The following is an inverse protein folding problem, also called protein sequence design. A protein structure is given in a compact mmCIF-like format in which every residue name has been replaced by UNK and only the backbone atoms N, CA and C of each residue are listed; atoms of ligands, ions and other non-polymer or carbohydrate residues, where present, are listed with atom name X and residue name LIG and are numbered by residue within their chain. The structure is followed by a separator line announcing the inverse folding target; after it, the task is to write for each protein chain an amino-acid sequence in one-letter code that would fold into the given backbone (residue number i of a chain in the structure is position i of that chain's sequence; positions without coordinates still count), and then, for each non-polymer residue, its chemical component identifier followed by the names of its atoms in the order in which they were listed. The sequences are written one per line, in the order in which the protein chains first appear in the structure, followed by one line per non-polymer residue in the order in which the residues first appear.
data_IF_402414120207
#
_entry.id   IF_402414120207
#
_cell.length_a   1.000
_cell.length_b   1.000
_cell.length_c   1.000
_cell.angle_alpha   90.00
_cell.angle_beta   90.00
_cell.angle_gamma   90.00
#
_symmetry.space_group_name_H-M   'P 1'
#
loop_
_entity.id
_entity.type
_entity.pdbx_description
1 polymer ?
#
# COMPACT_ATOMS: atom_id res chain seq x y z
N UNK A 1 18.47 -28.72 2.24
CA UNK A 1 18.40 -29.96 1.75
C UNK A 1 18.49 -30.04 0.60
N UNK A 2 17.26 -29.78 -0.37
CA UNK A 2 17.47 -30.17 -1.81
C UNK A 2 18.54 -29.52 -2.62
N UNK A 3 18.77 -28.39 -2.24
CA UNK A 3 20.33 -28.15 -2.88
C UNK A 3 21.89 -28.94 -2.76
N UNK A 4 21.73 -29.15 -1.30
CA UNK A 4 22.57 -30.06 -0.84
C UNK A 4 22.90 -31.56 -1.57
N UNK A 5 21.57 -31.79 -1.60
CA UNK A 5 21.38 -33.30 -2.62
C UNK A 5 21.75 -32.92 -3.80
N UNK A 6 21.45 -32.20 -4.26
CA UNK A 6 21.83 -31.65 -6.02
C UNK A 6 23.51 -31.83 -5.94
N UNK A 7 23.41 -30.91 -5.15
CA UNK A 7 25.04 -30.81 -5.35
C UNK A 7 25.99 -32.21 -5.22
N UNK A 8 25.50 -32.93 -4.07
CA UNK A 8 25.97 -34.59 -3.93
C UNK A 8 26.21 -35.14 -5.41
N UNK A 9 24.97 -35.17 -5.90
CA UNK A 9 24.34 -36.13 -6.60
C UNK A 9 24.50 -35.73 -7.83
N UNK A 10 24.78 -34.23 -8.24
CA UNK A 10 25.74 -33.43 -9.15
C UNK A 10 26.95 -34.16 -9.62
N UNK A 11 27.73 -34.43 -8.05
CA UNK A 11 28.80 -35.15 -8.32
C UNK A 11 29.14 -36.21 -9.20
N UNK A 12 27.87 -37.34 -8.94
CA UNK A 12 27.78 -38.70 -9.47
C UNK A 12 26.95 -38.47 -10.73
N UNK A 13 26.72 -37.12 -11.36
CA UNK A 13 26.29 -37.31 -12.79
C UNK A 13 24.31 -37.75 -13.09
N UNK A 14 24.35 -37.79 -11.81
CA UNK A 14 22.92 -37.85 -11.58
C UNK A 14 21.82 -36.17 -10.98
N UNK A 15 21.51 -36.06 -12.42
CA UNK A 15 20.64 -34.79 -12.31
C UNK A 15 19.19 -34.61 -11.88
N UNK A 16 18.90 -35.87 -11.03
CA UNK A 16 17.30 -35.75 -10.97
C UNK A 16 16.63 -35.03 -10.10
N UNK A 17 17.46 -33.69 -9.63
CA UNK A 17 16.89 -33.06 -8.75
C UNK A 17 17.22 -31.27 -8.97
N UNK A 18 16.32 -30.13 -9.08
CA UNK A 18 16.88 -29.22 -9.68
C UNK A 18 17.47 -28.39 -8.68
N UNK A 19 18.28 -27.64 -8.52
CA UNK A 19 18.61 -26.40 -8.02
C UNK A 19 17.41 -25.84 -7.74
N UNK A 20 17.47 -25.33 -6.44
CA UNK A 20 16.60 -24.12 -6.13
C UNK A 20 16.99 -23.50 -6.14
N UNK A 21 16.78 -21.92 -7.02
CA UNK A 21 17.64 -20.87 -5.93
C UNK A 21 16.85 -20.30 -4.63
N UNK A 22 17.57 -20.50 -3.39
CA UNK A 22 17.76 -19.78 -2.29
C UNK A 22 18.04 -18.73 -2.48
N UNK A 23 17.28 -17.85 -2.65
CA UNK A 23 18.26 -16.18 -2.82
C UNK A 23 18.35 -16.01 -1.51
N UNK A 24 19.91 -15.87 -2.07
CA UNK A 24 20.80 -15.57 -0.38
C UNK A 24 20.43 -15.08 0.74
N UNK A 25 20.69 -15.10 1.72
CA UNK A 25 20.11 -14.76 2.93
C UNK A 25 21.71 -13.86 3.22
N UNK A 26 21.06 -12.25 3.09
CA UNK A 26 21.83 -11.84 3.33
C UNK A 26 22.38 -10.91 4.42
N UNK A 27 23.08 -11.53 5.66
CA UNK A 27 22.96 -11.37 6.92
C UNK A 27 22.71 -9.91 7.36
N UNK A 28 23.20 -9.05 6.68
CA UNK A 28 22.81 -7.61 7.00
C UNK A 28 21.30 -7.29 6.48
N UNK A 29 20.56 -7.81 6.25
CA UNK A 29 18.96 -7.54 5.89
C UNK A 29 18.16 -8.30 7.28
N UNK A 30 18.75 -9.18 8.19
CA UNK A 30 18.28 -9.98 9.39
C UNK A 30 19.03 -9.06 10.46
N UNK A 31 20.33 -8.57 10.49
CA UNK A 31 21.18 -8.09 11.29
C UNK A 31 20.57 -6.98 12.07
N UNK A 32 19.69 -5.92 11.41
CA UNK A 32 19.08 -4.78 11.55
C UNK A 32 18.04 -4.75 12.77
N UNK A 33 17.07 -5.28 11.95
CA UNK A 33 15.62 -6.00 12.71
C UNK A 33 16.32 -6.90 14.08
N UNK A 34 16.79 -7.39 14.00
CA UNK A 34 17.57 -8.63 15.02
C UNK A 34 17.72 -7.71 16.52
N UNK A 35 19.08 -6.63 16.21
CA UNK A 35 19.75 -5.40 16.63
C UNK A 35 18.48 -4.56 17.51
N UNK A 36 17.51 -4.16 16.58
CA UNK A 36 16.23 -3.52 16.87
C UNK A 36 15.21 -4.39 17.87
N UNK A 37 15.04 -5.50 17.84
CA UNK A 37 14.33 -6.41 18.29
C UNK A 37 14.87 -6.43 19.85
N UNK A 38 16.22 -6.54 19.68
CA UNK A 38 17.17 -6.64 21.02
C UNK A 38 17.24 -5.55 22.27
N UNK A 39 17.36 -4.18 21.08
CA UNK A 39 17.34 -3.07 21.87
C UNK A 39 15.76 -2.72 22.67
N UNK A 40 14.85 -2.79 21.90
CA UNK A 40 13.84 -2.40 22.60
C UNK A 40 12.79 -3.40 23.44
N UNK A 41 13.58 -4.89 22.84
CA UNK A 41 13.25 -5.59 24.18
C UNK A 41 14.20 -5.73 25.92
N UNK A 42 15.35 -5.20 25.90
CA UNK A 42 16.00 -4.43 26.95
C UNK A 42 15.61 -3.42 27.66
N UNK A 43 15.41 -2.39 27.07
CA UNK A 43 14.23 -1.09 27.15
C UNK A 43 13.06 -1.18 27.84
N UNK A 44 12.49 -2.44 27.50
CA UNK A 44 11.19 -3.01 27.75
C UNK A 44 11.42 -3.35 29.28
N UNK A 45 12.25 -4.00 29.22
CA UNK A 45 12.69 -4.94 30.95
C UNK A 45 12.65 -4.30 31.83
N UNK A 46 13.80 -3.05 31.28
CA UNK A 46 14.59 -2.54 32.29
C UNK A 46 13.33 -1.71 32.90
N UNK A 47 12.54 -1.02 32.06
CA UNK A 47 11.61 0.13 32.77
C UNK A 47 10.05 0.07 32.53
N UNK A 48 9.56 -1.25 31.52
CA UNK A 48 8.19 -1.41 30.83
C UNK A 48 8.47 -0.53 30.06
N UNK A 49 8.12 0.62 29.81
CA UNK A 49 7.39 1.64 28.47
C UNK A 49 8.72 2.80 28.05
N UNK A 50 9.80 2.58 28.40
CA UNK A 50 10.86 3.28 28.00
C UNK A 50 11.07 3.19 26.20
N UNK A 51 10.73 2.74 25.71
CA UNK A 51 10.61 2.89 24.06
C UNK A 51 9.27 2.98 23.37
N UNK A 52 8.44 3.11 24.15
CA UNK A 52 7.25 3.51 24.16
C UNK A 52 7.18 5.52 24.28
N UNK A 53 7.60 5.70 25.31
CA UNK A 53 7.41 6.83 25.99
C UNK A 53 8.59 7.69 25.31
N UNK A 54 9.99 7.26 25.19
CA UNK A 54 10.87 8.01 24.64
C UNK A 54 11.26 8.41 22.71
N UNK A 55 11.24 7.11 22.56
CA UNK A 55 11.58 7.03 21.14
C UNK A 55 10.84 6.15 20.04
N UNK A 56 9.55 6.13 20.19
CA UNK A 56 8.62 5.50 19.67
C UNK A 56 7.83 6.70 19.01
N UNK A 57 7.74 6.94 17.29
CA UNK A 57 7.09 8.04 16.85
C UNK A 57 5.10 7.96 17.48
N UNK A 58 4.92 6.98 17.17
CA UNK A 58 3.55 7.07 18.10
C UNK A 58 2.69 7.17 19.34
N UNK A 59 4.10 6.63 19.88
CA UNK A 59 3.51 6.79 21.40
C UNK A 59 4.24 8.79 21.72
N UNK A 60 5.18 9.41 21.20
CA UNK A 60 5.17 10.74 20.81
C UNK A 60 4.00 11.84 20.44
N UNK A 61 3.74 10.78 19.45
CA UNK A 61 2.00 11.71 18.88
C UNK A 61 1.05 11.69 19.94
N UNK A 62 1.15 10.38 20.56
CA UNK A 62 -0.34 10.24 21.73
C UNK A 62 0.04 10.83 22.78
N UNK A 63 1.31 11.13 23.39
CA UNK A 63 1.65 12.42 24.27
C UNK A 63 1.18 13.19 23.84
N UNK A 64 1.20 13.94 22.81
CA UNK A 64 0.71 15.03 22.14
C UNK A 64 -0.66 15.68 22.37
N UNK A 65 -1.37 14.41 21.89
CA UNK A 65 -2.89 14.26 21.62
C UNK A 65 -3.82 13.77 23.64
N UNK A 66 -2.65 13.68 24.00
CA UNK A 66 -2.90 13.20 25.53
C UNK A 66 -3.13 13.97 26.53
N UNK A 67 -2.41 15.84 25.91
CA UNK A 67 -2.46 16.76 26.64
C UNK A 67 -3.56 17.48 26.22
N UNK A 68 -4.21 16.70 25.52
CA UNK A 68 -5.81 17.74 25.51
C UNK A 68 -6.73 17.04 26.14
N UNK A 69 -6.64 15.30 26.71
CA UNK A 69 -7.41 14.88 27.17
C UNK A 69 -7.94 15.60 28.18
N UNK A 70 -9.47 14.99 28.12
CA UNK A 70 -10.48 15.96 28.92
C UNK A 70 -10.43 15.07 29.90
N UNK A 71 -10.43 14.08 30.06
CA UNK A 71 -10.68 12.49 30.97
C UNK A 71 -9.28 11.95 31.83
N UNK A 72 -9.09 12.49 32.88
CA UNK A 72 -7.40 11.47 33.35
C UNK A 72 -8.39 11.06 34.47
N UNK A 73 -6.50 10.88 35.14
CA UNK A 73 -6.57 10.19 36.71
C UNK A 73 -6.25 11.45 37.45
N UNK A 74 -6.99 11.45 38.71
CA UNK A 74 -7.16 12.44 39.67
C UNK A 74 -6.68 12.05 40.86
N UNK A 75 -5.87 12.56 41.56
CA UNK A 75 -5.93 12.46 43.14
C UNK A 75 -6.86 13.01 44.24
N UNK A 76 -7.04 12.07 45.16
CA UNK A 76 -8.00 12.84 46.41
C UNK A 76 -7.29 12.84 47.27
N UNK A 77 -6.79 14.37 48.07
CA UNK A 77 -5.53 14.65 48.74
C UNK A 77 -5.95 13.67 49.66
N UNK A 78 -7.28 13.84 50.63
CA UNK A 78 -8.24 13.76 51.32
C UNK A 78 -7.81 12.21 52.17
N UNK A 79 -7.46 11.19 51.21
CA UNK A 79 -7.80 9.81 51.23
C UNK A 79 -6.27 9.38 51.07
N UNK A 80 -5.37 10.16 50.54
CA UNK A 80 -4.22 9.78 50.30
C UNK A 80 -2.56 9.63 51.26
N UNK A 81 -2.16 8.54 51.67
CA UNK A 81 -1.57 8.58 52.78
C UNK A 81 0.08 8.25 52.44
N UNK A 82 0.28 8.61 51.32
CA UNK A 82 1.65 8.77 50.13
C UNK A 82 2.42 7.53 50.39
N UNK A 83 1.91 6.54 50.38
CA UNK A 83 2.45 5.13 50.09
C UNK A 83 3.43 4.88 49.07
N UNK A 84 2.86 5.62 48.08
CA UNK A 84 3.85 5.09 47.03
C UNK A 84 3.55 3.84 46.12
N UNK A 85 2.84 3.29 46.81
CA UNK A 85 2.17 2.23 45.97
C UNK A 85 2.26 2.43 44.32
N UNK A 86 1.68 3.24 44.73
CA UNK A 86 0.65 3.60 42.86
C UNK A 86 2.17 4.15 42.13
N UNK A 87 2.96 4.76 42.64
CA UNK A 87 4.04 5.13 41.46
C UNK A 87 5.08 4.05 41.81
N UNK A 88 4.99 2.67 42.43
CA UNK A 88 6.14 1.69 42.09
C UNK A 88 5.29 0.96 40.82
N UNK A 89 3.98 0.73 41.14
CA UNK A 89 3.07 -0.19 39.72
C UNK A 89 2.92 0.93 38.39
N UNK A 90 3.20 1.93 38.69
CA UNK A 90 3.30 2.91 37.25
C UNK A 90 4.15 2.27 36.17
N UNK A 91 3.85 1.42 35.31
CA UNK A 91 4.75 1.61 34.00
C UNK A 91 5.42 2.10 33.39
N UNK A 92 4.74 3.66 33.12
CA UNK A 92 4.70 5.30 32.72
C UNK A 92 6.19 5.77 33.56
N UNK A 93 6.36 5.28 34.66
CA UNK A 93 7.05 6.27 36.13
C UNK A 93 6.53 7.28 35.80
N UNK A 94 5.33 7.89 35.94
CA UNK A 94 4.91 9.33 35.38
C UNK A 94 3.47 10.00 36.55
N UNK A 95 3.86 9.13 38.23
CA UNK A 95 2.89 9.72 39.18
C UNK A 95 4.09 9.80 40.22
N UNK A 96 3.64 11.72 40.69
CA UNK A 96 4.49 11.90 41.63
C UNK A 96 3.55 12.01 43.23
N UNK A 97 3.93 11.21 43.83
CA UNK A 97 3.20 10.96 44.74
C UNK A 97 3.04 11.93 46.42
N UNK A 98 4.59 12.82 45.50
CA UNK A 98 4.58 13.86 46.96
C UNK A 98 3.78 14.85 46.67
N UNK A 99 3.74 15.15 45.26
CA UNK A 99 3.23 16.05 44.73
C UNK A 99 2.14 16.02 44.46
N UNK A 100 1.05 14.91 44.59
CA UNK A 100 -0.05 15.00 43.89
C UNK A 100 -0.17 14.95 42.26
N UNK A 101 0.84 14.86 41.80
CA UNK A 101 1.12 15.42 40.16
C UNK A 101 1.07 14.25 39.32
N UNK A 102 0.25 13.97 38.13
CA UNK A 102 -0.20 12.79 37.04
C UNK A 102 0.81 13.27 35.80
N UNK A 103 1.58 13.06 35.53
CA UNK A 103 2.68 13.65 34.14
C UNK A 103 1.54 12.94 33.10
N UNK A 104 0.57 14.13 32.20
CA UNK A 104 -0.57 13.42 31.55
C UNK A 104 0.15 13.19 30.19
N UNK A 105 1.50 13.27 29.72
CA UNK A 105 2.35 13.49 28.54
C UNK A 105 2.73 12.05 28.18
N UNK A 106 2.79 11.18 29.46
CA UNK A 106 3.00 9.96 29.43
C UNK A 106 2.13 8.67 30.34
N UNK A 107 1.18 9.37 30.73
CA UNK A 107 0.47 8.63 31.30
C UNK A 107 -1.04 8.05 30.26
N UNK A 108 -0.64 6.50 30.32
CA UNK A 108 -1.48 5.92 29.39
C UNK A 108 -2.96 5.37 29.74
N UNK A 109 -3.01 5.67 30.94
CA UNK A 109 -4.66 5.67 31.53
C UNK A 109 -5.00 3.95 31.92
N UNK A 110 -3.65 3.23 31.80
CA UNK A 110 -4.08 1.89 32.35
C UNK A 110 -4.25 1.45 33.18
N UNK A 111 -4.60 2.21 34.51
CA UNK A 111 -5.23 2.17 35.43
C UNK A 111 -4.75 1.01 36.80
N UNK A 112 -4.04 0.53 36.40
CA UNK A 112 -2.93 0.16 37.54
C UNK A 112 -2.83 0.71 38.74
N UNK A 113 -2.56 2.25 38.84
CA UNK A 113 -2.33 3.11 39.98
C UNK A 113 -3.67 2.83 40.97
N UNK A 114 -4.81 2.80 40.60
CA UNK A 114 -6.26 2.94 40.92
C UNK A 114 -6.51 1.72 41.55
N UNK A 115 -6.25 0.42 40.99
CA UNK A 115 -6.56 -0.70 41.26
C UNK A 115 -5.34 -1.14 42.49
N UNK A 116 -4.47 -0.36 42.42
CA UNK A 116 -3.24 -0.51 43.80
C UNK A 116 -3.92 0.04 45.06
N UNK A 117 -4.63 1.29 45.23
CA UNK A 117 -4.61 2.48 46.02
C UNK A 117 -5.86 1.71 46.79
N UNK A 118 -5.33 1.12 48.19
CA UNK A 118 -5.94 0.55 49.19
C UNK A 118 -6.95 1.52 49.70
N UNK A 119 -6.60 3.08 50.06
CA UNK A 119 -7.47 4.14 49.84
C UNK A 119 -8.18 4.50 49.13
N UNK A 120 -8.36 3.95 47.93
CA UNK A 120 -9.09 4.48 46.62
C UNK A 120 -9.29 6.05 46.65
N UNK A 121 -7.70 5.91 46.66
CA UNK A 121 -7.15 7.91 46.39
C UNK A 121 -7.26 8.16 45.17
N UNK A 122 -7.30 7.34 44.01
CA UNK A 122 -7.07 7.83 42.28
C UNK A 122 -8.38 7.50 42.05
N UNK A 123 -9.00 8.22 41.30
CA UNK A 123 -10.24 8.46 40.37
C UNK A 123 -10.14 8.95 39.42
N UNK A 124 -10.30 7.90 38.47
CA UNK A 124 -10.81 8.39 36.57
C UNK A 124 -12.27 9.63 36.47
N UNK A 125 -11.69 10.77 36.22
CA UNK A 125 -13.20 11.87 35.93
C UNK A 125 -12.50 13.06 34.78
N UNK A 126 -13.75 13.29 34.61
CA UNK A 126 -13.60 14.52 33.61
C UNK A 126 -12.80 15.83 34.53
N UNK A 127 -11.95 16.43 33.97
CA UNK A 127 -11.86 17.65 34.21
C UNK A 127 -12.71 18.77 34.12
N UNK A 128 -12.85 19.68 34.64
CA UNK A 128 -13.70 20.87 33.94
C UNK A 128 -12.74 21.57 33.54
N UNK A 129 -13.32 22.34 32.55
CA UNK A 129 -12.36 23.14 32.09
C UNK A 129 -12.23 24.49 32.45
N UNK A 130 -11.74 24.77 33.80
CA UNK A 130 -11.78 25.43 34.44
C UNK A 130 -10.89 25.81 36.30
N UNK A 131 -10.57 24.39 36.72
CA UNK A 131 -9.54 24.38 37.60
C UNK A 131 -8.19 24.96 37.10
N UNK A 132 -7.96 25.75 37.10
CA UNK A 132 -6.26 26.45 37.47
C UNK A 132 -5.40 25.59 38.55
N UNK A 133 -4.92 24.33 37.40
CA UNK A 133 -3.83 23.45 37.60
C UNK A 133 -2.34 24.29 38.37
N UNK A 134 -2.04 24.90 39.35
CA UNK A 134 -0.77 25.73 39.63
C UNK A 134 -0.12 25.29 38.49
N UNK A 135 0.85 26.00 37.83
CA UNK A 135 2.12 25.28 37.14
C UNK A 135 2.91 25.00 38.33
N UNK A 136 3.61 24.02 38.43
CA UNK A 136 4.92 23.76 39.11
C UNK A 136 5.91 24.60 38.35
N UNK A 137 6.51 25.49 39.45
CA UNK A 137 7.72 26.15 39.05
C UNK A 137 8.76 25.29 38.78
N UNK A 138 9.30 24.41 38.74
CA UNK A 138 10.25 23.55 38.20
C UNK A 138 9.96 22.29 37.57
N UNK A 139 9.15 22.76 36.26
CA UNK A 139 8.98 21.25 35.16
C UNK A 139 9.79 22.19 33.82
N UNK A 140 10.79 23.29 34.18
CA UNK A 140 12.17 22.78 32.95
C UNK A 140 12.84 21.99 32.96
N UNK A 141 12.61 20.83 32.28
CA UNK A 141 13.81 19.71 31.78
C UNK A 141 12.37 19.22 30.90
N UNK A 142 11.59 19.38 30.02
CA UNK A 142 11.07 19.15 28.55
C UNK A 142 12.27 18.50 27.84
N UNK A 143 12.73 16.91 27.96
CA UNK A 143 13.95 16.61 27.70
C UNK A 143 14.26 17.29 26.28
N UNK A 144 15.94 17.89 26.12
CA UNK A 144 16.39 18.59 25.25
C UNK A 144 16.78 17.59 24.03
N UNK A 145 16.67 16.44 24.61
CA UNK A 145 17.52 15.07 23.67
C UNK A 145 15.75 15.13 22.92
N UNK A 146 14.33 14.48 23.45
CA UNK A 146 13.39 14.39 22.29
C UNK A 146 13.49 15.41 21.41
N UNK A 147 13.37 16.70 21.46
CA UNK A 147 13.23 17.57 20.77
C UNK A 147 14.84 17.63 19.55
N UNK A 148 15.47 17.24 20.18
CA UNK A 148 17.19 17.37 19.12
C UNK A 148 17.03 15.94 18.11
N UNK A 149 16.40 14.84 18.97
CA UNK A 149 16.44 13.43 18.30
C UNK A 149 14.78 13.73 17.12
N UNK A 150 13.94 14.03 17.89
CA UNK A 150 12.66 14.63 16.64
C UNK A 150 13.17 15.51 15.48
N UNK A 151 13.58 16.97 15.88
CA UNK A 151 14.20 17.55 14.69
C UNK A 151 14.93 17.07 13.81
N UNK A 152 16.20 16.18 14.48
CA UNK A 152 17.34 15.05 13.92
C UNK A 152 16.12 14.66 12.59
N UNK A 153 15.25 13.56 13.53
CA UNK A 153 14.77 12.50 12.53
C UNK A 153 14.00 13.40 11.03
N UNK A 154 13.58 14.35 11.72
CA UNK A 154 12.52 15.06 10.81
C UNK A 154 13.31 15.81 9.34
N UNK A 155 14.61 16.26 9.61
CA UNK A 155 16.02 16.92 8.93
C UNK A 155 16.04 15.62 8.66
N UNK A 156 16.08 14.21 8.82
CA UNK A 156 16.62 13.03 8.00
C UNK A 156 16.19 12.57 6.74
N UNK A 157 14.45 12.86 6.86
CA UNK A 157 13.96 12.17 6.46
C UNK A 157 13.38 13.08 5.24
N UNK A 158 13.29 14.74 5.37
CA UNK A 158 13.50 15.23 4.32
C UNK A 158 14.73 15.49 3.75
N UNK A 159 16.14 15.24 4.12
CA UNK A 159 17.38 15.24 3.25
C UNK A 159 17.68 13.85 2.73
N UNK A 160 16.91 12.70 2.84
CA UNK A 160 16.94 11.72 1.78
C UNK A 160 15.67 11.60 0.23
N UNK A 161 15.05 12.96 0.85
CA UNK A 161 14.19 13.40 -1.07
C UNK A 161 15.20 14.09 -2.14
N UNK A 162 15.68 14.30 -1.87
CA UNK A 162 16.58 15.63 -2.79
C UNK A 162 17.27 14.30 -3.77
N UNK A 163 17.32 13.20 -3.60
CA UNK A 163 18.28 11.86 -4.64
C UNK A 163 17.37 11.04 -5.15
N UNK A 164 15.84 11.35 -5.35
CA UNK A 164 15.19 10.46 -6.34
C UNK A 164 14.34 11.16 -6.86
N UNK A 165 14.62 12.08 -7.62
CA UNK A 165 14.37 12.52 -9.08
C UNK A 165 15.44 11.80 -10.64
N UNK A 166 14.38 11.33 -10.78
CA UNK A 166 14.54 11.14 -12.67
C UNK A 166 15.36 9.83 -12.63
N UNK A 167 14.83 8.58 -12.24
CA UNK A 167 14.90 7.42 -13.80
C UNK A 167 14.12 7.84 -14.69
N UNK A 168 14.57 9.07 -15.42
CA UNK A 168 13.65 8.92 -16.65
C UNK A 168 14.05 7.93 -17.58
N UNK A 169 12.87 7.25 -18.32
CA UNK A 169 13.53 5.75 -18.97
C UNK A 169 13.57 6.71 -20.42
N UNK A 170 15.03 6.08 -20.83
CA UNK A 170 16.01 6.83 -22.00
C UNK A 170 14.63 5.86 -22.94
N UNK A 171 13.78 6.66 -23.64
CA UNK A 171 13.02 6.14 -25.05
C UNK A 171 11.90 6.39 -25.10
N UNK A 172 10.82 6.80 -23.96
CA UNK A 172 9.72 7.17 -24.08
C UNK A 172 9.60 8.47 -24.81
N UNK A 173 8.40 8.47 -25.90
CA UNK A 173 7.70 9.41 -26.50
C UNK A 173 7.15 9.75 -25.36
N UNK A 174 7.30 11.62 -25.40
CA UNK A 174 6.68 12.44 -24.41
C UNK A 174 6.11 13.37 -25.70
N UNK A 175 4.99 13.20 -25.31
CA UNK A 175 3.87 14.03 -26.37
C UNK A 175 4.34 15.76 -25.74
N UNK A 176 4.54 16.12 -27.11
CA UNK A 176 4.71 17.73 -27.28
C UNK A 176 3.65 18.42 -26.63
N UNK A 177 2.24 18.00 -26.30
CA UNK A 177 0.95 18.96 -26.05
C UNK A 177 0.28 18.43 -24.78
N UNK A 178 -0.20 18.69 -23.92
CA UNK A 178 -0.74 18.06 -22.46
C UNK A 178 -2.40 17.94 -23.08
N UNK A 179 -2.70 16.51 -22.58
CA UNK A 179 -3.71 16.20 -22.86
C UNK A 179 -5.02 17.46 -22.10
N UNK A 180 -6.22 17.72 -22.93
CA UNK A 180 -7.29 18.28 -21.91
C UNK A 180 -8.14 17.81 -21.26
N UNK A 181 -8.79 16.73 -22.09
CA UNK A 181 -10.00 15.60 -21.10
C UNK A 181 -9.82 14.67 -20.43
N UNK A 182 -10.37 15.20 -19.19
CA UNK A 182 -10.21 14.01 -18.04
C UNK A 182 -10.66 12.81 -18.22
N UNK A 183 -9.89 11.38 -17.84
CA UNK A 183 -10.96 10.16 -18.30
C UNK A 183 -12.31 10.36 -17.45
N UNK A 184 -13.47 9.98 -17.58
CA UNK A 184 -14.28 10.08 -17.03
C UNK A 184 -14.54 8.22 -16.26
N UNK A 185 -14.32 7.77 -15.02
CA UNK A 185 -14.35 6.95 -14.53
C UNK A 185 -15.59 6.79 -13.89
N UNK A 186 -16.63 6.11 -14.14
CA UNK A 186 -17.76 6.00 -13.14
C UNK A 186 -17.38 4.80 -12.16
N UNK A 187 -16.70 3.96 -12.21
CA UNK A 187 -16.47 2.85 -11.35
C UNK A 187 -14.86 2.32 -11.26
N UNK A 188 -14.73 2.56 -9.98
CA UNK A 188 -13.16 1.88 -9.68
C UNK A 188 -12.95 0.18 -10.34
N UNK A 189 -11.68 0.27 -11.02
CA UNK A 189 -11.66 -1.75 -11.86
C UNK A 189 -11.04 -1.94 -10.86
N UNK A 190 -12.11 -3.19 -10.12
CA UNK A 190 -12.06 -4.18 -9.37
C UNK A 190 -10.27 -5.01 -9.85
N UNK A 191 -9.78 -5.83 -8.96
CA UNK A 191 -9.33 -6.91 -9.20
C UNK A 191 -10.04 -8.17 -9.93
N UNK A 192 -9.35 -9.24 -11.10
CA UNK A 192 -9.62 -10.29 -11.32
C UNK A 192 -10.15 -11.33 -9.96
N UNK A 193 -11.80 -11.94 -10.14
CA UNK A 193 -11.96 -12.84 -8.88
C UNK A 193 -13.35 -11.51 -7.83
N UNK A 194 -12.93 -10.57 -7.89
CA UNK A 194 -13.60 -9.53 -7.19
C UNK A 194 -15.14 -10.02 -7.25
N UNK A 195 -15.94 -10.47 -8.20
CA UNK A 195 -17.21 -10.43 -8.81
C UNK A 195 -18.00 -9.48 -8.60
N UNK A 196 -18.46 -8.55 -7.71
CA UNK A 196 -18.98 -7.18 -8.22
C UNK A 196 -18.07 -6.74 -7.07
N UNK A 197 -18.44 -5.20 -7.16
CA UNK A 197 -17.86 -3.77 -6.43
C UNK A 197 -18.31 -4.07 -5.04
N UNK A 198 -19.79 -4.38 -4.68
CA UNK A 198 -19.93 -4.16 -3.55
C UNK A 198 -19.89 -5.72 -2.43
N UNK A 199 -19.67 -6.83 -3.25
CA UNK A 199 -18.97 -8.05 -2.54
C UNK A 199 -17.70 -7.60 -2.23
N UNK A 200 -16.89 -7.13 -3.11
CA UNK A 200 -15.57 -7.11 -2.97
C UNK A 200 -15.06 -6.16 -1.77
N UNK A 201 -16.01 -4.91 -1.67
CA UNK A 201 -15.62 -4.08 -0.78
C UNK A 201 -15.85 -4.49 1.32
N UNK A 202 -17.09 -5.50 0.69
CA UNK A 202 -17.75 -5.92 2.15
C UNK A 202 -16.43 -6.96 2.48
N UNK A 203 -16.09 -8.00 1.34
CA UNK A 203 -15.39 -8.83 2.01
C UNK A 203 -13.65 -8.50 2.26
N UNK A 204 -13.15 -7.30 1.53
CA UNK A 204 -11.89 -6.95 1.52
C UNK A 204 -11.55 -6.70 2.76
N UNK A 205 -10.55 -7.14 3.87
CA UNK A 205 -9.67 -6.89 4.48
C UNK A 205 -8.91 -5.65 4.40
N UNK A 206 -8.35 -5.32 3.50
CA UNK A 206 -7.23 -4.46 2.80
C UNK A 206 -6.09 -5.22 3.69
N UNK A 207 -5.56 -6.01 3.37
CA UNK A 207 -4.62 -7.02 3.91
C UNK A 207 -2.99 -6.70 3.02
N UNK A 208 -3.83 -6.49 2.25
CA UNK A 208 -2.12 -5.82 1.52
C UNK A 208 -1.26 -7.11 0.79
N UNK A 209 -2.05 -8.22 0.54
CA UNK A 209 -1.32 -9.49 0.54
C UNK A 209 -1.48 -9.53 -1.58
N UNK A 210 -2.19 -9.20 -1.86
CA UNK A 210 -2.68 -9.47 -3.68
C UNK A 210 -1.57 -8.35 -4.08
N UNK A 211 -1.70 -6.88 -3.49
CA UNK A 211 -0.79 -6.23 -3.65
C UNK A 211 0.65 -5.90 -3.90
N UNK A 212 1.28 -6.51 -2.50
CA UNK A 212 2.69 -7.37 -2.67
C UNK A 212 3.16 -8.12 -3.26
N UNK A 213 2.12 -9.58 -4.01
CA UNK A 213 1.74 -10.49 -4.34
C UNK A 213 2.25 -9.92 -6.22
N UNK A 214 1.74 -8.75 -6.39
CA UNK A 214 1.30 -8.35 -7.98
C UNK A 214 2.76 -8.11 -8.66
N UNK A 215 2.98 -9.05 -10.10
CA UNK A 215 4.46 -8.97 -10.30
C UNK A 215 4.43 -7.70 -11.55
N UNK A 216 3.13 -7.07 -11.51
CA UNK A 216 3.34 -6.11 -12.55
C UNK A 216 2.96 -4.86 -11.75
N UNK A 217 2.92 -4.48 -10.15
CA UNK A 217 2.91 -3.50 -9.36
C UNK A 217 1.24 -3.00 -10.17
N UNK A 218 0.43 -3.56 -10.42
CA UNK A 218 -1.02 -2.55 -10.99
C UNK A 218 -2.07 -2.16 -10.05
N UNK A 219 -1.64 -3.50 -8.77
CA UNK A 219 -2.58 -3.44 -7.55
C UNK A 219 -2.22 -2.33 -7.05
N UNK A 220 -2.54 -1.01 -6.62
CA UNK A 220 -2.29 -0.09 -5.77
C UNK A 220 -3.49 -0.16 -4.74
N UNK A 221 -2.92 0.88 -3.55
CA UNK A 221 -3.88 0.55 -2.22
C UNK A 221 -4.76 1.73 -2.70
N UNK A 222 -6.07 1.45 -2.34
CA UNK A 222 -6.97 2.53 -2.85
C UNK A 222 -7.27 3.98 -2.03
N UNK A 223 -7.06 4.96 -2.15
CA UNK A 223 -7.49 6.50 -1.02
C UNK A 223 -9.05 6.66 -1.10
N UNK A 224 -9.63 6.62 -1.99
CA UNK A 224 -10.81 7.27 -2.21
C UNK A 224 -11.39 6.67 -3.55
N UNK A 225 -10.96 5.89 -4.02
CA UNK A 225 -11.85 5.06 -5.38
C UNK A 225 -13.07 4.10 -4.98
N UNK A 226 -12.80 3.70 -3.80
CA UNK A 226 -14.00 2.58 -3.34
C UNK A 226 -14.46 3.70 -2.22
N UNK A 227 -14.46 5.23 -2.05
CA UNK A 227 -15.15 5.42 -1.18
C UNK A 227 -14.46 5.70 0.18
N UNK A 228 -14.63 5.89 1.11
CA UNK A 228 -13.94 6.11 2.78
C UNK A 228 -14.17 5.03 3.31
N UNK A 229 -15.12 3.70 2.84
CA UNK A 229 -15.18 2.26 3.34
C UNK A 229 -14.25 1.26 2.72
N UNK A 230 -13.42 2.14 1.57
CA UNK A 230 -12.75 1.01 0.87
C UNK A 230 -11.43 1.20 0.77
N UNK A 231 -10.69 2.62 1.77
CA UNK A 231 -9.79 2.48 2.14
C UNK A 231 -8.60 1.53 2.62
N UNK A 232 -7.57 1.81 1.42
CA UNK A 232 -6.74 0.83 1.36
C UNK A 232 -6.76 -0.74 0.71
N UNK A 233 -8.46 -0.24 0.16
CA UNK A 233 -8.24 -1.96 -0.78
C UNK A 233 -7.39 -1.44 -1.85
N UNK A 234 -7.68 -3.04 -2.47
CA UNK A 234 -6.34 -3.08 -3.45
C UNK A 234 -7.61 -2.73 -4.71
N UNK A 235 -6.71 -1.50 -5.71
CA UNK A 235 -7.61 -1.17 -6.84
C UNK A 235 -6.56 -1.54 -7.80
N UNK A 236 -7.02 -1.41 -9.28
CA UNK A 236 -6.15 -1.81 -10.55
C UNK A 236 -5.57 0.34 -11.07
N UNK A 237 -4.73 0.40 -11.05
CA UNK A 237 -4.25 1.51 -11.06
C UNK A 237 -3.29 1.41 -12.57
N UNK A 238 -3.54 2.16 -13.63
CA UNK A 238 -3.37 1.15 -14.73
C UNK A 238 -1.92 2.54 -15.19
N UNK A 239 -1.50 3.97 -14.48
CA UNK A 239 -0.51 4.47 -14.22
C UNK A 239 0.76 4.18 -13.95
N UNK A 240 0.76 2.81 -13.53
CA UNK A 240 1.96 2.25 -13.01
C UNK A 240 2.27 0.64 -13.30
N UNK A 241 1.45 -0.33 -13.77
CA UNK A 241 1.29 -0.99 -14.97
C UNK A 241 -0.03 -1.79 -14.97
N UNK A 242 0.24 -2.82 -15.29
CA UNK A 242 -1.25 -3.53 -16.01
C UNK A 242 -0.87 -5.05 -15.54
N UNK A 243 -2.55 -5.51 -15.69
CA UNK A 243 -2.95 -7.04 -15.82
C UNK A 243 -2.20 -7.84 -16.29
N UNK A 244 -1.31 -8.46 -16.31
CA UNK A 244 -0.45 -9.75 -17.24
C UNK A 244 -2.00 -10.49 -17.64
N UNK A 245 -1.66 -10.55 -18.65
CA UNK A 245 -2.89 -11.93 -19.25
C UNK A 245 -2.92 -13.53 -18.63
N UNK A 246 -1.48 -13.35 -18.87
CA UNK A 246 -1.55 -15.11 -17.88
C UNK A 246 -0.93 -14.88 -16.51
N UNK A 247 -2.19 -14.52 -15.25
CA UNK A 247 -1.64 -14.62 -14.23
C UNK A 247 -3.18 -14.74 -13.38
N UNK A 248 -2.46 -14.96 -12.41
CA UNK A 248 -4.22 -15.52 -11.64
C UNK A 248 -3.48 -15.16 -9.87
N UNK A 249 -2.23 -14.54 -9.80
CA UNK A 249 -1.21 -14.86 -8.25
C UNK A 249 -2.81 -13.89 -7.24
N UNK A 250 -2.98 -12.56 -7.73
CA UNK A 250 -3.82 -11.97 -6.55
C UNK A 250 -5.09 -12.83 -6.38
N UNK A 251 -5.43 -13.99 -6.97
CA UNK A 251 -6.85 -15.14 -6.50
C UNK A 251 -6.00 -16.06 -5.75
N UNK A 252 -4.79 -16.64 -5.49
CA UNK A 252 -4.54 -17.73 -5.14
C UNK A 252 -3.71 -16.54 -3.76
N UNK A 253 -3.90 -15.99 -3.44
CA UNK A 253 -2.76 -15.12 -2.72
C UNK A 253 -4.41 -14.74 -1.34
N UNK A 254 -5.24 -14.62 -1.65
CA UNK A 254 -7.00 -14.15 -1.08
C UNK A 254 -6.84 -14.73 0.47
N UNK A 255 -6.92 -14.43 1.46
CA UNK A 255 -7.43 -15.39 2.68
C UNK A 255 -8.84 -15.22 2.79
N UNK A 256 -9.63 -14.26 2.60
CA UNK A 256 -10.93 -14.04 2.75
C UNK A 256 -11.62 -14.30 1.70
N UNK A 257 -11.39 -14.78 1.05
CA UNK A 257 -12.22 -15.07 -0.80
C UNK A 257 -12.64 -13.53 -1.09
N UNK A 258 -12.04 -12.66 -1.14
CA UNK A 258 -12.81 -11.52 -1.34
C UNK A 258 -12.07 -10.99 -2.98
N UNK A 259 -11.40 -11.77 -3.04
CA UNK A 259 -10.75 -12.50 -4.93
C UNK A 259 -11.03 -13.81 -5.23
N UNK A 260 -12.24 -14.41 -5.48
CA UNK A 260 -12.47 -15.78 -5.55
C UNK A 260 -11.76 -16.67 -6.50
N UNK A 261 -10.92 -17.71 -6.46
CA UNK A 261 -9.41 -18.34 -7.00
C UNK A 261 -10.47 -18.67 -8.62
N UNK A 262 -9.49 -18.36 -9.50
CA UNK A 262 -10.12 -18.18 -10.66
C UNK A 262 -9.15 -18.95 -11.29
N UNK A 263 -9.44 -20.11 -12.55
CA UNK A 263 -8.47 -20.89 -13.38
C UNK A 263 -8.32 -19.53 -14.86
N UNK A 264 -6.98 -19.87 -15.21
CA UNK A 264 -6.32 -18.96 -16.31
C UNK A 264 -7.19 -18.58 -17.36
N UNK A 265 -8.06 -19.91 -17.84
CA UNK A 265 -8.99 -19.81 -19.01
C UNK A 265 -10.29 -18.66 -18.35
N UNK A 266 -10.63 -19.24 -17.06
CA UNK A 266 -11.74 -18.59 -16.76
C UNK A 266 -11.43 -17.04 -16.71
N UNK A 267 -10.22 -16.40 -16.43
CA UNK A 267 -9.35 -15.16 -15.65
C UNK A 267 -9.45 -14.58 -17.45
N UNK A 268 -8.84 -15.60 -18.35
CA UNK A 268 -8.90 -14.71 -20.24
C UNK A 268 -10.28 -14.02 -20.37
N UNK A 269 -11.28 -14.89 -20.22
CA UNK A 269 -12.69 -14.47 -20.33
C UNK A 269 -13.38 -13.32 -19.25
N UNK A 270 -12.22 -12.95 -17.86
CA UNK A 270 -13.50 -12.41 -17.30
C UNK A 270 -12.92 -11.01 -17.31
N UNK A 271 -14.00 -10.46 -17.83
CA UNK A 271 -14.35 -8.83 -17.88
C UNK A 271 -14.64 -7.95 -16.61
N UNK A 272 -13.51 -7.59 -16.08
CA UNK A 272 -13.08 -6.16 -15.69
C UNK A 272 -13.71 -5.30 -15.18
N UNK A 273 -13.28 -4.81 -16.34
CA UNK A 273 -14.23 -3.38 -16.69
C UNK A 273 -13.81 -3.28 -18.19
N UNK A 274 -14.51 -1.98 -19.18
CA UNK A 274 -14.72 -1.80 -20.65
C UNK A 274 -13.52 -0.58 -20.91
N UNK A 275 -12.58 -1.18 -22.08
CA UNK A 275 -12.04 0.04 -22.86
C UNK A 275 -12.77 1.16 -23.12
N UNK A 276 -12.37 2.89 -23.34
CA UNK A 276 -13.10 3.49 -23.76
C UNK A 276 -11.77 4.18 -23.99
N UNK A 277 -11.96 4.91 -25.42
CA UNK A 277 -11.18 5.33 -26.38
C UNK A 277 -12.05 7.08 -26.26
N UNK A 278 -10.60 7.89 -25.97
CA UNK A 278 -10.82 9.36 -26.25
C UNK A 278 -10.25 9.58 -27.28
N UNK A 279 -10.75 10.58 -28.36
CA UNK A 279 -9.93 10.57 -29.74
C UNK A 279 -9.88 11.94 -29.50
N UNK A 280 -10.00 12.84 -28.76
CA UNK A 280 -9.42 13.90 -28.51
C UNK A 280 -8.37 14.36 -27.95
N UNK A 281 -7.97 13.12 -26.88
CA UNK A 281 -6.77 13.00 -26.08
C UNK A 281 -5.27 12.28 -27.14
N UNK A 282 -5.88 11.96 -28.26
CA UNK A 282 -5.22 10.70 -28.88
C UNK A 282 -3.94 11.66 -29.49
N UNK A 283 -2.59 11.13 -29.42
CA UNK A 283 -1.32 11.73 -30.36
C UNK A 283 -2.02 11.68 -31.90
N UNK A 284 -2.64 10.86 -32.56
CA UNK A 284 -2.90 10.51 -33.94
C UNK A 284 -3.92 11.89 -34.17
N UNK A 285 -4.37 12.22 -33.47
CA UNK A 285 -5.25 13.83 -33.81
C UNK A 285 -4.56 15.08 -33.57
N UNK A 286 -4.15 15.08 -31.97
CA UNK A 286 -3.45 16.01 -31.77
C UNK A 286 -2.27 16.73 -32.38
N UNK A 287 -1.36 15.57 -32.33
CA UNK A 287 0.06 15.42 -33.06
C UNK A 287 0.42 15.14 -34.30
N UNK A 288 -0.88 14.36 -34.99
CA UNK A 288 -0.89 13.94 -36.42
C UNK A 288 0.54 12.84 -36.51
N UNK A 289 0.73 12.33 -35.25
CA UNK A 289 1.98 11.64 -35.18
C UNK A 289 1.47 9.73 -35.55
N UNK A 290 1.86 8.71 -36.38
CA UNK A 290 1.85 7.64 -36.42
C UNK A 290 2.13 6.84 -35.33
N UNK A 291 0.89 6.30 -34.72
CA UNK A 291 0.80 5.84 -33.22
C UNK A 291 0.05 4.46 -32.97
N UNK A 292 0.25 3.52 -32.65
CA UNK A 292 0.30 1.87 -32.51
C UNK A 292 0.28 1.13 -31.38
N UNK A 293 0.42 2.10 -30.34
CA UNK A 293 0.84 1.40 -29.15
C UNK A 293 -0.04 0.39 -28.56
N UNK A 294 -0.95 0.93 -28.42
CA UNK A 294 -2.40 0.52 -27.54
C UNK A 294 -2.88 -0.46 -28.35
N UNK A 295 -3.00 -1.16 -29.68
CA UNK A 295 -3.60 -2.15 -30.49
C UNK A 295 -2.00 -3.43 -30.63
N UNK A 296 -1.30 -2.43 -30.61
CA UNK A 296 -0.12 -3.84 -30.31
C UNK A 296 0.37 -4.30 -28.93
N UNK A 297 -0.24 -3.92 -28.42
CA UNK A 297 -0.10 -4.29 -26.65
C UNK A 297 -1.51 -4.93 -25.86
N UNK A 298 -2.62 -4.67 -26.98
CA UNK A 298 -3.65 -5.62 -26.71
C UNK A 298 -3.61 -7.04 -26.86
N UNK A 299 -3.83 -7.85 -25.89
CA UNK A 299 -3.73 -9.58 -26.36
C UNK A 299 -5.13 -9.71 -26.45
N UNK A 300 -6.00 -9.27 -25.85
CA UNK A 300 -7.27 -10.08 -26.95
C UNK A 300 -7.62 -9.25 -28.05
N UNK A 301 -6.93 -8.29 -28.54
CA UNK A 301 -7.18 -7.44 -29.99
C UNK A 301 -8.72 -6.80 -30.12
N UNK A 302 -9.00 -6.61 -28.98
CA UNK A 302 -9.88 -5.46 -28.71
C UNK A 302 -10.10 -4.16 -29.06
N UNK A 303 -8.27 -3.90 -28.90
CA UNK A 303 -7.97 -2.41 -29.40
C UNK A 303 -7.37 -2.58 -31.06
N UNK A 304 -7.78 -2.21 -32.13
CA UNK A 304 -7.30 -2.27 -33.53
C UNK A 304 -7.41 -1.18 -34.09
N UNK A 305 -6.63 -1.20 -34.94
CA UNK A 305 -6.21 0.08 -36.14
C UNK A 305 -7.13 0.29 -37.26
N UNK A 306 -7.77 1.60 -37.45
CA UNK A 306 -8.81 1.84 -38.48
C UNK A 306 -8.10 3.20 -39.31
N UNK A 307 -8.09 3.08 -40.92
CA UNK A 307 -7.86 3.86 -41.28
C UNK A 307 -8.54 5.58 -41.07
N UNK A 308 -7.44 6.49 -40.85
CA UNK A 308 -7.99 7.94 -40.60
C UNK A 308 -7.32 9.00 -41.50
N UNK A 309 -7.17 9.85 -40.83
CA UNK A 309 -6.55 11.29 -42.19
C UNK A 309 -5.25 11.29 -42.36
N UNK A 310 -5.04 11.39 -43.53
CA UNK A 310 -3.26 12.15 -44.04
C UNK A 310 -2.63 10.79 -43.97
N UNK A 311 -2.96 9.21 -44.26
CA UNK A 311 -2.36 7.96 -44.42
C UNK A 311 -2.00 7.95 -42.71
N UNK A 312 -2.66 8.72 -41.79
CA UNK A 312 -2.77 7.89 -40.33
C UNK A 312 -3.64 6.48 -40.14
N UNK A 313 -3.31 6.11 -38.98
CA UNK A 313 -4.51 4.99 -38.43
C UNK A 313 -4.31 5.11 -36.98
N UNK A 314 -5.97 5.38 -36.64
CA UNK A 314 -6.17 5.67 -35.25
C UNK A 314 -6.84 4.38 -34.70
N UNK A 315 -6.96 4.48 -33.65
CA UNK A 315 -7.36 3.29 -32.56
C UNK A 315 -8.99 3.16 -32.63
N UNK A 316 -9.46 2.13 -32.92
CA UNK A 316 -11.39 1.67 -32.44
C UNK A 316 -10.93 0.58 -31.43
N UNK A 317 -12.49 0.53 -30.74
CA UNK A 317 -12.18 -0.32 -30.13
C UNK A 317 -13.47 -1.17 -29.84
N UNK A 318 -13.57 -3.07 -29.37
CA UNK A 318 -14.81 -3.81 -29.04
C UNK A 318 -14.25 -4.30 -27.96
N UNK A 319 -15.82 -3.19 -27.08
CA UNK A 319 -16.16 -4.01 -25.44
C UNK A 319 -16.33 -5.46 -25.47
N UNK A 320 -16.42 -6.01 -26.13
CA UNK A 320 -17.30 -7.41 -26.00
C UNK A 320 -16.34 -8.46 -25.67
N UNK A 321 -15.23 -8.16 -26.36
CA UNK A 321 -14.10 -9.34 -26.08
C UNK A 321 -12.76 -8.35 -25.03
N UNK A 322 -13.18 -6.93 -25.14
CA UNK A 322 -12.17 -6.71 -23.83
C UNK A 322 -12.69 -7.03 -22.60
N UNK A 323 -11.54 -7.62 -21.98
CA UNK A 323 -11.10 -7.82 -20.44
C UNK A 323 -10.86 -6.71 -19.28
N UNK A 324 -10.31 -5.53 -19.75
CA UNK A 324 -10.04 -4.47 -18.82
C UNK A 324 -8.80 -4.91 -18.31
N UNK A 325 -7.55 -5.49 -18.62
CA UNK A 325 -6.37 -5.50 -18.29
C UNK A 325 -5.49 -4.65 -18.04
N UNK A 326 -6.27 -3.19 -19.01
CA UNK A 326 -5.27 -1.89 -18.61
C UNK A 326 -4.27 -2.15 -19.76
N UNK A 327 -3.72 -2.70 -20.47
CA UNK A 327 -2.50 -2.77 -20.79
C UNK A 327 -2.39 -1.58 -21.80
N UNK A 328 -3.30 -1.46 -22.71
CA UNK A 328 -3.46 -0.14 -23.76
C UNK A 328 -3.30 1.01 -23.10
N UNK A 329 -4.47 1.17 -21.83
CA UNK A 329 -4.29 2.30 -21.17
C UNK A 329 -2.60 2.43 -20.86
N UNK A 330 -1.69 1.34 -19.80
CA UNK A 330 -0.31 1.76 -19.69
C UNK A 330 0.58 2.06 -20.49
N UNK A 331 0.16 1.70 -22.11
CA UNK A 331 1.40 1.65 -22.84
C UNK A 331 0.76 3.11 -23.96
N UNK A 332 0.07 4.05 -23.39
CA UNK A 332 -0.32 5.14 -24.18
C UNK A 332 0.45 5.82 -23.72
N UNK A 333 1.42 6.83 -24.60
CA UNK A 333 2.33 7.76 -24.09
C UNK A 333 1.71 8.96 -23.83
N UNK A 334 0.56 9.30 -23.52
CA UNK A 334 -0.39 10.50 -23.95
C UNK A 334 -0.34 11.13 -22.12
N UNK A 335 -0.18 12.21 -21.84
CA UNK A 335 -0.21 12.75 -20.74
C UNK A 335 -0.30 14.20 -20.40
N UNK A 336 -1.02 14.24 -19.42
CA UNK A 336 -1.47 13.72 -18.15
C UNK A 336 -2.69 12.79 -18.15
N UNK A 337 -3.65 12.68 -18.99
CA UNK A 337 -4.58 12.11 -19.14
C UNK A 337 -4.91 11.13 -20.51
N UNK A 338 -5.13 9.97 -20.26
CA UNK A 338 -4.73 9.10 -21.36
C UNK A 338 -5.67 8.85 -22.76
N UNK A 339 -5.00 8.92 -23.81
CA UNK A 339 -6.14 8.99 -24.83
C UNK A 339 -7.03 7.72 -24.60
N UNK A 340 -7.03 6.60 -24.07
CA UNK A 340 -7.60 5.09 -23.56
C UNK A 340 -7.75 5.16 -22.27
N UNK A 341 -8.33 4.55 -21.79
CA UNK A 341 -8.42 3.75 -20.41
C UNK A 341 -9.57 2.72 -20.79
N UNK A 342 -9.38 1.98 -19.18
CA UNK A 342 -10.57 1.11 -18.78
C UNK A 342 -11.62 1.69 -17.50
N UNK A 343 -12.58 1.62 -17.84
CA UNK A 343 -13.68 1.68 -17.04
C UNK A 343 -14.11 0.40 -16.13
N UNK A 344 -14.03 0.74 -14.98
CA UNK A 344 -14.49 -0.43 -14.43
C UNK A 344 -16.13 -1.26 -14.27
N UNK A 345 -15.89 -1.87 -14.26
CA UNK A 345 -17.60 -3.01 -14.66
C UNK A 345 -18.53 -2.89 -12.75
N UNK A 346 -19.23 -2.38 -12.64
CA UNK A 346 -19.67 -2.75 -10.87
C UNK A 346 -20.04 -4.43 -11.10
N UNK A 347 -20.14 -5.45 -11.49
CA UNK A 347 -19.99 -6.48 -11.60
C UNK A 347 -19.46 -7.43 -12.29
N UNK A 348 -18.56 -8.18 -12.07
CA UNK A 348 -17.72 -8.52 -13.31
C UNK A 348 -18.39 -9.45 -14.10
N UNK A 349 -18.14 -9.41 -15.36
CA UNK A 349 -19.14 -10.16 -16.80
C UNK A 349 -17.76 -11.07 -17.30
N UNK A 350 -18.66 -12.45 -17.81
CA UNK A 350 -17.70 -12.79 -19.09
C UNK A 350 -17.78 -12.17 -20.55
N UNK A 351 -16.64 -11.65 -20.56
CA UNK A 351 -16.40 -11.47 -22.39
C UNK A 351 -16.16 -12.62 -23.19
N UNK A 352 -17.13 -12.25 -24.43
CA UNK A 352 -16.84 -12.54 -25.93
C UNK A 352 -15.69 -13.30 -26.40
N UNK A 353 -15.41 -15.10 -26.26
CA UNK A 353 -14.04 -15.42 -26.83
C UNK A 353 -13.75 -14.69 -28.18
N UNK A 354 -12.59 -13.91 -28.10
CA UNK A 354 -11.79 -13.30 -29.64
C UNK A 354 -11.72 -14.46 -30.74
N UNK A 355 -12.45 -14.03 -31.81
CA UNK A 355 -12.11 -14.88 -32.86
C UNK A 355 -11.17 -14.88 -33.28
N UNK A 356 -10.21 -15.88 -33.09
CA UNK A 356 -8.79 -16.62 -33.42
C UNK A 356 -8.80 -16.69 -35.21
N UNK A 357 -8.78 -15.99 -35.96
CA UNK A 357 -8.25 -15.59 -37.41
C UNK A 357 -7.12 -16.44 -37.19
N UNK A 358 -7.02 -17.82 -37.34
CA UNK A 358 -5.79 -18.49 -38.10
C UNK A 358 -5.06 -17.69 -39.23
N UNK A 359 -3.77 -17.20 -39.25
CA UNK A 359 -3.56 -16.63 -40.08
C UNK A 359 -2.77 -17.31 -40.82
N UNK A 360 -2.93 -17.74 -41.95
CA UNK A 360 -2.37 -18.70 -42.56
C UNK A 360 -0.49 -18.20 -42.83
N UNK A 361 0.34 -18.31 -41.74
CA UNK A 361 1.51 -17.89 -41.91
C UNK A 361 1.96 -19.15 -43.32
N UNK A 362 2.12 -18.45 -44.35
CA UNK A 362 2.85 -19.84 -45.40
C UNK A 362 4.39 -18.27 -45.06
N UNK A 363 5.00 -19.47 -44.40
CA UNK A 363 6.56 -19.41 -44.71
C UNK A 363 7.56 -19.61 -45.72
N UNK A 364 7.67 -18.74 -46.17
CA UNK A 364 8.80 -18.73 -47.62
C UNK A 364 9.70 -20.39 -47.00
N UNK A 365 9.38 -20.96 -48.20
CA UNK A 365 10.73 -22.16 -47.45
C UNK A 365 12.14 -22.23 -47.56
N UNK A 366 12.54 -20.71 -47.97
CA UNK A 366 14.16 -20.74 -47.46
C UNK A 366 14.15 -19.14 -47.13
N UNK A 367 14.68 -18.94 -46.34
CA UNK A 367 15.08 -17.84 -45.88
C UNK A 367 16.49 -17.46 -46.18
N UNK A 368 17.18 -16.46 -47.37
CA UNK A 368 18.06 -16.61 -48.12
C UNK A 368 19.05 -16.15 -46.61
N UNK A 369 20.07 -16.93 -46.54
CA UNK A 369 21.14 -16.86 -45.75
C UNK A 369 22.80 -16.58 -46.89
#
# INVERSE_FOLDING_TARGET
VNNFLTWVLGKFDVYTLHHVDIRAFNPLSYAVPTVFLLLVGIMSFVKGRLYCNMICPVGTFLGLISKVSIFRVKFKESKCTRCGRCSLRCKSSCIDFLNYNIDVSRCVNCFNCIDVCPEKALSYGFIASGEKVEKPEKAEKTDKGRRKFVAGSLLMLLGISHGAGGQEKKGTVVPAKASSVKEPRTYPVCPPGAGSFEEFTEKCTACSLCINACPNDVLQPAIKQYGISGFMQPVMDYHRGFCAFNCTRCTEICPTNALKPLLLEAKKLTQIGKVVFIKDNCIVKTEKTACGACSESCPTKAVYMVPYEDNLVIPETNQDICIGCGHCEYACPVTPYKAIFVDGNPVHVAATKPEIKETEITTPEEFPF
#
